data_IF_788702824208
#
_entry.id   IF_788702824208
#
_cell.length_a   1.000
_cell.length_b   1.000
_cell.length_c   1.000
_cell.angle_alpha   90.00
_cell.angle_beta   90.00
_cell.angle_gamma   90.00
#
_symmetry.space_group_name_H-M   'P 1'
#
loop_
_entity.id
_entity.type
_entity.pdbx_description
1 polymer ?
#
# COMPACT_ATOMS: atom_id res chain seq x y z
N UNK A 1 9.69 5.04 19.90
CA UNK A 1 8.46 3.68 19.36
C UNK A 1 6.90 4.51 19.35
N UNK A 2 6.66 5.13 17.53
CA UNK A 2 5.49 5.71 17.80
C UNK A 2 4.82 4.75 16.54
N UNK A 3 4.93 3.62 16.27
CA UNK A 3 4.73 2.68 15.42
C UNK A 3 3.18 1.68 15.81
N UNK A 4 3.50 1.34 17.44
CA UNK A 4 2.36 1.45 17.98
C UNK A 4 1.12 2.06 18.04
N UNK A 5 1.34 3.52 17.95
CA UNK A 5 0.06 4.51 17.68
C UNK A 5 -0.24 4.76 16.63
N UNK A 6 0.09 4.14 15.59
CA UNK A 6 -0.49 4.63 14.03
C UNK A 6 0.67 5.60 13.32
N UNK A 7 1.53 6.21 13.62
CA UNK A 7 2.79 6.68 13.07
C UNK A 7 3.62 5.70 12.16
N UNK A 8 3.72 5.46 11.33
CA UNK A 8 3.93 4.48 10.11
C UNK A 8 4.83 4.89 9.20
N UNK A 9 5.80 4.49 8.02
CA UNK A 9 6.08 4.81 6.96
C UNK A 9 4.92 4.96 6.05
N UNK A 10 4.59 6.19 5.53
CA UNK A 10 3.25 6.22 4.66
C UNK A 10 2.15 6.97 5.39
N UNK A 11 2.35 7.45 6.64
CA UNK A 11 0.82 8.32 7.33
C UNK A 11 0.70 9.32 6.44
N UNK A 12 -0.42 9.77 6.23
CA UNK A 12 -0.63 11.49 6.07
C UNK A 12 -1.07 11.91 7.27
N UNK A 13 -0.91 13.44 7.06
CA UNK A 13 -0.89 14.21 7.46
C UNK A 13 -0.70 15.62 6.68
N UNK A 14 -1.57 16.40 7.68
CA UNK A 14 -1.77 18.13 7.12
C UNK A 14 -0.53 18.67 7.62
N UNK A 15 -0.12 19.55 7.18
CA UNK A 15 0.94 20.79 7.96
C UNK A 15 0.15 21.57 8.90
N UNK A 16 0.34 21.47 10.12
CA UNK A 16 -0.23 22.28 10.85
C UNK A 16 0.02 24.13 11.09
N UNK A 17 1.70 23.61 11.74
CA UNK A 17 2.29 24.65 12.11
C UNK A 17 4.36 24.34 11.99
N UNK A 18 5.17 25.59 12.27
CA UNK A 18 6.63 25.31 11.99
C UNK A 18 6.72 25.76 13.21
N UNK A 19 7.42 25.09 14.09
CA UNK A 19 8.57 25.74 15.50
C UNK A 19 9.53 25.68 15.08
N UNK A 20 10.31 27.06 15.20
CA UNK A 20 11.78 27.43 14.70
C UNK A 20 12.46 27.60 15.97
N UNK A 21 14.00 26.86 16.61
CA UNK A 21 14.02 27.15 17.38
C UNK A 21 15.44 28.05 17.66
N UNK A 22 16.15 27.86 16.22
CA UNK A 22 17.39 29.04 15.54
C UNK A 22 16.82 29.19 14.41
N UNK A 23 17.21 30.18 13.89
CA UNK A 23 17.12 30.56 12.42
C UNK A 23 17.75 30.11 11.14
N UNK A 24 18.18 29.47 11.63
CA UNK A 24 19.74 28.66 10.78
C UNK A 24 19.54 27.12 11.21
N UNK A 25 18.74 26.15 11.78
CA UNK A 25 18.30 25.36 11.88
C UNK A 25 16.90 24.67 11.20
N UNK A 26 16.78 23.31 10.64
CA UNK A 26 15.54 23.14 10.33
C UNK A 26 14.68 23.07 11.66
N UNK A 27 13.19 23.64 10.62
CA UNK A 27 12.06 23.73 12.00
C UNK A 27 11.58 22.00 12.28
N UNK A 28 11.08 22.02 13.48
CA UNK A 28 10.01 20.93 13.89
C UNK A 28 8.79 21.59 13.60
N UNK A 29 8.32 20.34 12.06
CA UNK A 29 7.15 20.31 11.49
C UNK A 29 5.70 20.11 12.76
N UNK A 30 4.76 20.99 12.87
CA UNK A 30 3.67 20.61 13.29
C UNK A 30 2.81 19.77 12.43
N UNK A 31 2.03 18.45 12.69
CA UNK A 31 1.17 17.88 11.68
C UNK A 31 -0.10 17.69 12.10
N UNK A 32 -1.44 17.58 11.83
CA UNK A 32 -2.37 16.76 12.08
C UNK A 32 -2.62 15.48 11.03
N UNK A 33 -2.39 14.51 11.69
CA UNK A 33 -2.57 13.32 10.96
C UNK A 33 -3.82 12.93 10.43
N UNK A 34 -3.80 13.03 9.79
CA UNK A 34 -5.48 12.34 9.02
C UNK A 34 -5.30 10.83 8.77
N UNK A 35 -4.60 9.99 9.04
CA UNK A 35 -4.89 8.39 9.29
C UNK A 35 -5.48 7.92 10.55
N UNK A 36 -5.77 6.58 10.41
CA UNK A 36 -5.53 6.41 12.29
C UNK A 36 -4.71 6.48 13.24
N UNK A 37 -4.54 7.01 13.94
CA UNK A 37 -3.66 7.47 15.01
C UNK A 37 -4.76 7.35 16.48
N UNK A 38 -4.00 6.73 17.53
CA UNK A 38 -4.37 6.47 18.99
C UNK A 38 -3.07 7.32 19.75
N UNK A 39 -2.13 7.91 19.35
CA UNK A 39 -1.34 8.40 20.24
C UNK A 39 -1.99 9.88 21.22
N UNK A 40 -1.12 10.33 22.05
CA UNK A 40 -1.25 12.07 22.21
C UNK A 40 -1.52 13.08 21.32
N UNK A 41 -2.01 13.64 21.04
CA UNK A 41 -1.80 14.93 20.32
C UNK A 41 -1.19 16.29 21.18
N UNK A 42 -0.09 16.81 20.95
CA UNK A 42 0.66 18.05 21.33
C UNK A 42 -0.59 19.12 21.98
N UNK A 43 -1.52 19.50 21.50
CA UNK A 43 -2.29 20.09 21.49
C UNK A 43 -3.47 19.87 22.25
N UNK A 44 -4.33 20.59 23.38
CA UNK A 44 -5.33 19.61 24.16
C UNK A 44 -6.77 19.98 23.12
N UNK A 45 -6.79 21.38 22.29
CA UNK A 45 -7.88 21.50 21.35
C UNK A 45 -7.50 21.05 20.59
N UNK A 46 -6.89 20.79 19.76
CA UNK A 46 -6.78 20.05 18.25
C UNK A 46 -6.31 18.63 18.38
N UNK A 47 -6.76 17.81 18.09
CA UNK A 47 -6.80 15.95 17.76
C UNK A 47 -5.60 15.64 16.84
N UNK A 48 -4.90 15.01 17.31
CA UNK A 48 -3.54 14.26 16.21
C UNK A 48 -2.62 15.29 15.98
N UNK A 49 -2.33 16.19 16.46
CA UNK A 49 -0.92 17.20 16.57
C UNK A 49 0.53 16.30 17.07
N UNK A 50 1.53 16.43 15.90
CA UNK A 50 2.69 15.46 16.40
C UNK A 50 3.72 16.12 15.55
N UNK A 51 4.19 16.70 16.70
CA UNK A 51 5.64 16.74 16.47
C UNK A 51 6.82 16.47 15.59
N UNK A 52 7.13 16.84 14.09
CA UNK A 52 7.95 15.66 13.28
C UNK A 52 9.45 16.61 13.43
N UNK A 53 10.50 16.04 14.16
CA UNK A 53 11.67 16.63 14.80
C UNK A 53 12.48 16.43 12.94
N UNK A 54 13.28 17.03 12.39
CA UNK A 54 15.01 16.64 11.89
C UNK A 54 15.15 15.58 12.19
N UNK A 55 15.71 14.22 11.18
CA UNK A 55 16.69 13.31 11.56
C UNK A 55 17.56 13.39 10.50
N UNK A 56 18.79 12.68 11.55
CA UNK A 56 19.86 12.03 10.94
C UNK A 56 19.61 10.64 9.74
N UNK A 57 19.69 10.60 8.63
CA UNK A 57 19.68 9.53 8.08
C UNK A 57 20.99 9.01 7.46
N UNK A 58 21.66 8.47 7.48
CA UNK A 58 23.27 7.40 7.33
C UNK A 58 23.18 6.52 6.22
N UNK A 59 23.87 6.69 4.96
CA UNK A 59 23.70 5.37 4.36
C UNK A 59 25.24 5.27 3.40
N UNK A 60 25.58 3.99 3.45
CA UNK A 60 26.95 3.79 3.39
C UNK A 60 27.07 2.04 2.97
N UNK A 61 27.94 1.44 2.13
CA UNK A 61 28.43 0.47 1.16
C UNK A 61 28.70 -0.54 2.97
N UNK A 62 28.82 -1.69 3.08
CA UNK A 62 29.29 -2.53 4.51
C UNK A 62 30.53 -2.80 3.95
N UNK A 63 30.93 -2.35 2.73
CA UNK A 63 32.31 -2.93 2.19
C UNK A 63 33.46 -1.56 2.33
N UNK A 64 33.03 -0.79 2.57
CA UNK A 64 33.76 0.88 2.78
C UNK A 64 33.43 1.53 3.58
N UNK A 65 34.51 2.34 4.27
CA UNK A 65 34.54 3.53 5.15
C UNK A 65 33.61 4.73 5.16
N UNK A 66 33.04 5.08 3.83
CA UNK A 66 32.55 5.75 3.10
C UNK A 66 30.86 5.97 3.83
N UNK A 67 30.62 6.90 4.71
CA UNK A 67 29.33 6.78 5.43
C UNK A 67 29.02 8.60 4.48
N UNK A 68 27.66 8.85 4.19
CA UNK A 68 26.96 9.75 3.91
C UNK A 68 25.77 10.02 4.46
N UNK A 69 25.89 11.04 5.40
CA UNK A 69 24.87 11.30 6.14
C UNK A 69 23.75 12.73 6.14
N UNK A 70 22.12 12.48 6.06
CA UNK A 70 21.47 13.32 5.50
C UNK A 70 20.95 14.06 6.39
N UNK A 71 20.72 14.62 7.31
CA UNK A 71 20.01 15.54 8.15
C UNK A 71 18.70 16.40 7.23
N UNK A 72 17.31 15.66 7.47
CA UNK A 72 16.27 16.42 7.14
C UNK A 72 14.90 16.41 7.72
N UNK A 73 13.98 16.44 7.69
CA UNK A 73 12.61 16.49 8.37
C UNK A 73 12.00 15.01 7.27
N UNK A 74 11.54 13.83 8.03
CA UNK A 74 11.07 12.94 7.59
C UNK A 74 9.37 13.15 7.18
N UNK A 75 9.53 14.04 6.12
CA UNK A 75 8.41 14.29 5.73
C UNK A 75 8.55 14.41 4.05
N UNK A 76 7.70 13.96 3.40
CA UNK A 76 7.08 13.99 1.44
C UNK A 76 6.01 15.06 1.36
N UNK A 77 5.60 15.61 0.48
CA UNK A 77 4.52 15.75 -0.30
C UNK A 77 4.01 14.81 -0.38
N UNK A 78 2.59 14.64 -0.42
CA UNK A 78 1.91 13.76 -0.45
C UNK A 78 0.33 13.60 -1.39
N UNK A 79 0.54 14.89 -2.01
CA UNK A 79 -0.70 14.93 -3.31
C UNK A 79 -0.71 14.22 -4.34
N UNK A 80 0.40 13.71 -4.46
CA UNK A 80 0.65 12.55 -5.41
C UNK A 80 1.88 11.90 -5.26
N UNK A 81 1.36 10.55 -5.72
CA UNK A 81 2.58 9.07 -5.07
C UNK A 81 2.52 8.69 -6.49
N UNK A 82 3.77 7.96 -6.15
CA UNK A 82 4.20 6.68 -7.89
C UNK A 82 3.27 5.76 -7.51
N UNK A 83 2.81 5.17 -8.56
CA UNK A 83 2.21 3.38 -8.23
C UNK A 83 2.72 2.93 -7.19
N UNK A 84 4.29 2.81 -7.67
CA UNK A 84 4.98 2.20 -6.73
C UNK A 84 5.42 2.15 -5.30
N UNK A 85 4.51 3.51 -4.78
CA UNK A 85 4.63 3.94 -3.20
C UNK A 85 3.38 3.36 -2.80
N UNK A 86 2.33 3.17 -3.58
CA UNK A 86 1.04 2.94 -2.98
C UNK A 86 0.81 1.48 -3.29
N UNK A 87 1.49 0.89 -3.12
CA UNK A 87 1.69 -0.66 -3.40
C UNK A 87 1.54 -1.08 -1.76
N UNK A 88 0.47 -2.48 -1.67
CA UNK A 88 -0.11 -2.63 -0.57
C UNK A 88 -0.49 -1.86 0.33
N UNK A 89 -0.57 -0.13 0.24
CA UNK A 89 -1.30 0.31 0.86
C UNK A 89 -3.16 0.81 0.81
N UNK A 90 -3.46 1.22 1.41
CA UNK A 90 -4.80 1.16 1.35
C UNK A 90 -5.46 2.63 1.09
N UNK A 91 -6.41 3.29 -0.13
CA UNK A 91 -6.15 4.76 0.02
C UNK A 91 -7.62 5.04 0.02
N UNK A 92 -8.09 5.86 0.44
CA UNK A 92 -9.78 6.41 0.77
C UNK A 92 -10.08 7.17 -0.96
N UNK A 93 -9.25 7.67 -1.53
CA UNK A 93 -9.24 8.12 -2.75
C UNK A 93 -8.10 8.25 -3.23
N UNK A 94 -8.52 7.95 -4.80
CA UNK A 94 -7.70 8.17 -5.86
C UNK A 94 -7.86 8.74 -7.12
N UNK A 95 -7.06 9.62 -7.52
CA UNK A 95 -7.22 10.58 -8.55
C UNK A 95 -6.04 9.50 -10.04
N UNK A 96 -6.34 9.20 -10.72
CA UNK A 96 -5.55 8.53 -11.62
C UNK A 96 -5.36 9.20 -12.75
N UNK A 97 -4.12 9.29 -13.37
CA UNK A 97 -4.18 10.14 -15.03
C UNK A 97 -3.33 8.79 -15.67
N UNK A 98 -3.56 8.42 -16.53
CA UNK A 98 -3.28 7.35 -17.44
C UNK A 98 -2.47 7.70 -18.44
N UNK A 99 -1.78 8.80 -18.63
CA UNK A 99 -1.21 9.22 -19.41
C UNK A 99 0.46 9.06 -19.39
N UNK A 100 0.78 8.55 -18.15
CA UNK A 100 2.03 8.53 -17.89
C UNK A 100 2.27 6.86 -17.66
N UNK A 101 1.43 6.19 -17.78
CA UNK A 101 1.60 4.93 -17.67
C UNK A 101 1.76 3.58 -18.72
N UNK A 102 3.25 2.78 -18.39
CA UNK A 102 3.67 2.11 -19.12
C UNK A 102 2.96 0.63 -19.22
N UNK A 103 2.03 0.31 -18.46
CA UNK A 103 1.55 -1.26 -18.50
C UNK A 103 0.21 -0.90 -17.75
N UNK A 104 -0.91 -2.55 -17.86
CA UNK A 104 -1.32 -2.51 -17.05
C UNK A 104 -2.13 -3.00 -15.63
N UNK A 105 -0.70 -3.70 -15.46
CA UNK A 105 -0.34 -3.83 -13.71
C UNK A 105 -0.50 -2.53 -13.21
N UNK A 106 0.13 -1.69 -13.80
CA UNK A 106 0.39 -0.47 -13.00
C UNK A 106 -1.59 0.80 -12.31
N UNK A 107 -2.06 0.34 -14.01
CA UNK A 107 -3.71 0.16 -13.20
C UNK A 107 -4.42 -0.34 -12.42
N UNK A 108 -3.80 -1.36 -12.75
CA UNK A 108 -4.58 -2.46 -11.44
C UNK A 108 -4.02 -1.72 -9.82
N UNK A 109 -2.92 -2.02 -10.08
CA UNK A 109 -1.98 -1.51 -8.56
C UNK A 109 -2.91 -0.57 -8.07
N UNK A 110 -2.69 1.38 -9.00
CA UNK A 110 -3.48 1.82 -8.35
C UNK A 110 -4.91 1.98 -7.95
N UNK A 111 -5.89 1.18 -8.95
CA UNK A 111 -7.49 1.06 -8.60
C UNK A 111 -7.30 0.07 -7.93
N UNK A 112 -6.82 -0.90 -7.37
CA UNK A 112 -7.03 -1.62 -6.25
C UNK A 112 -6.95 -1.34 -4.98
N UNK A 113 -6.31 -0.23 -5.12
CA UNK A 113 -5.81 0.98 -3.41
C UNK A 113 -7.03 1.05 -2.50
N UNK A 114 -8.25 1.22 -3.50
CA UNK A 114 -9.77 1.82 -3.08
C UNK A 114 -10.45 1.01 -2.72
N UNK A 115 -11.26 0.95 -1.94
CA UNK A 115 -12.60 0.30 -1.80
C UNK A 115 -13.91 0.54 -2.16
N UNK A 116 -13.66 1.37 -2.36
CA UNK A 116 -15.03 1.99 -2.85
C UNK A 116 -15.08 2.41 -4.59
N UNK A 117 -15.30 2.15 -5.27
CA UNK A 117 -15.67 3.00 -6.94
C UNK A 117 -16.34 4.48 -6.70
N UNK A 118 -16.88 4.68 -5.99
CA UNK A 118 -17.14 6.00 -5.89
C UNK A 118 -15.87 7.32 -5.18
N UNK A 119 -15.03 6.62 -4.94
CA UNK A 119 -13.63 7.32 -5.06
C UNK A 119 -12.71 7.05 -5.81
N UNK A 120 -12.98 6.59 -6.94
CA UNK A 120 -12.22 6.62 -7.78
C UNK A 120 -12.06 7.62 -9.15
N UNK A 121 -11.24 8.22 -9.15
CA UNK A 121 -11.69 9.62 -10.32
C UNK A 121 -10.16 8.98 -11.49
N UNK A 122 -11.06 8.66 -12.60
CA UNK A 122 -10.00 8.41 -14.47
C UNK A 122 -10.23 9.72 -14.85
N UNK A 123 -9.06 10.67 -15.30
CA UNK A 123 -9.32 11.82 -15.80
C UNK A 123 -9.16 11.18 -17.57
N UNK A 124 -8.55 10.22 -17.83
CA UNK A 124 -8.26 9.75 -19.28
C UNK A 124 -9.11 8.49 -19.62
N UNK A 125 -9.27 8.46 -20.17
CA UNK A 125 -9.65 7.19 -21.19
C UNK A 125 -8.84 5.89 -20.86
N UNK A 126 -9.10 4.93 -20.09
CA UNK A 126 -8.27 3.47 -20.42
C UNK A 126 -8.77 2.58 -21.40
N UNK A 127 -8.25 2.55 -22.58
CA UNK A 127 -8.35 1.82 -23.76
C UNK A 127 -7.32 0.86 -23.45
N UNK A 128 -7.73 -0.81 -23.70
CA UNK A 128 -6.90 -1.70 -23.47
C UNK A 128 -5.55 -1.55 -24.97
N UNK A 129 -5.92 -0.56 -25.76
CA UNK A 129 -4.96 -0.07 -27.38
C UNK A 129 -4.40 0.61 -26.36
N UNK A 130 -4.12 1.34 -25.61
CA UNK A 130 -3.45 2.69 -24.93
C UNK A 130 -2.40 1.83 -23.84
N UNK A 131 -3.14 0.80 -22.81
CA UNK A 131 -2.64 -0.13 -22.17
C UNK A 131 -1.62 -1.13 -22.73
N UNK A 132 -1.27 -0.91 -23.92
CA UNK A 132 -0.60 -2.75 -24.86
C UNK A 132 0.89 -3.05 -23.41
N UNK A 133 0.92 -3.97 -23.33
CA UNK A 133 1.87 -4.31 -22.64
C UNK A 133 2.71 -5.19 -23.89
N UNK A 134 3.95 -4.71 -23.62
CA UNK A 134 4.96 -5.42 -24.86
C UNK A 134 4.62 -7.01 -25.00
N UNK A 135 5.18 -7.26 -26.27
CA UNK A 135 4.75 -8.81 -27.00
C UNK A 135 5.84 -9.47 -25.42
N UNK A 136 6.71 -9.01 -24.96
CA UNK A 136 7.54 -9.70 -24.07
C UNK A 136 6.72 -9.74 -22.83
N UNK A 137 6.11 -8.94 -22.30
CA UNK A 137 5.14 -8.72 -21.25
C UNK A 137 4.02 -10.01 -20.87
N UNK A 138 3.51 -9.71 -22.27
CA UNK A 138 2.75 -10.10 -22.88
C UNK A 138 2.62 -12.15 -22.61
N UNK A 139 4.12 -11.93 -23.15
CA UNK A 139 4.87 -13.67 -23.23
C UNK A 139 5.10 -14.38 -21.24
N UNK A 140 5.71 -13.06 -21.08
CA UNK A 140 5.66 -13.75 -19.44
C UNK A 140 4.38 -13.84 -18.36
N UNK A 141 3.57 -13.02 -19.25
CA UNK A 141 2.06 -13.41 -18.34
C UNK A 141 1.47 -14.78 -18.90
N UNK A 142 1.67 -14.93 -19.86
CA UNK A 142 1.29 -15.68 -20.50
C UNK A 142 1.94 -17.25 -19.75
N UNK A 143 3.42 -17.34 -19.76
CA UNK A 143 4.21 -18.30 -18.97
C UNK A 143 3.62 -18.43 -17.21
N UNK A 144 3.29 -17.24 -17.06
CA UNK A 144 2.70 -17.40 -15.83
C UNK A 144 1.82 -18.04 -15.34
N UNK A 145 0.78 -17.50 -16.06
CA UNK A 145 -0.43 -18.32 -16.32
C UNK A 145 -0.21 -19.59 -16.44
N UNK A 146 0.26 -19.99 -17.43
CA UNK A 146 0.84 -21.58 -17.34
C UNK A 146 1.21 -22.28 -16.22
N UNK A 147 2.08 -21.97 -15.66
CA UNK A 147 2.58 -22.23 -14.27
C UNK A 147 1.68 -21.88 -12.80
N UNK A 148 0.92 -21.14 -13.28
CA UNK A 148 -0.25 -21.22 -12.09
C UNK A 148 -1.49 -22.02 -12.27
N UNK A 149 -1.70 -22.81 -13.63
CA UNK A 149 -2.70 -23.53 -14.08
C UNK A 149 -2.06 -24.88 -13.84
N UNK A 150 -0.86 -25.14 -14.08
CA UNK A 150 0.00 -26.67 -13.38
C UNK A 150 -0.05 -26.58 -12.00
N UNK A 151 0.38 -25.71 -11.32
CA UNK A 151 0.17 -25.80 -9.73
C UNK A 151 -1.03 -25.72 -9.23
N UNK A 152 -2.42 -25.25 -9.79
CA UNK A 152 -3.50 -25.49 -9.66
C UNK A 152 -4.25 -26.98 -9.37
N UNK A 153 -3.84 -27.18 -10.81
CA UNK A 153 -4.02 -29.16 -11.29
C UNK A 153 -3.39 -29.66 -10.23
N UNK A 154 -2.01 -29.47 -9.96
CA UNK A 154 -1.66 -30.44 -8.32
C UNK A 154 -2.45 -30.41 -7.41
N UNK A 155 -2.33 -29.04 -6.71
CA UNK A 155 -3.06 -28.77 -5.89
C UNK A 155 -4.39 -29.35 -5.64
N UNK A 156 -5.10 -29.24 -6.74
CA UNK A 156 -6.61 -29.55 -6.70
C UNK A 156 -6.66 -31.18 -6.79
N UNK A 157 -5.64 -31.94 -7.37
CA UNK A 157 -5.42 -33.11 -7.37
C UNK A 157 -4.76 -34.02 -5.67
N UNK A 158 -3.78 -33.13 -5.57
CA UNK A 158 -3.66 -33.47 -3.59
C UNK A 158 -4.48 -33.21 -2.98
N UNK A 159 -5.44 -32.50 -3.28
CA UNK A 159 -6.57 -32.06 -2.05
C UNK A 159 -7.91 -32.59 -2.09
N UNK A 160 -8.02 -33.63 -3.22
CA UNK A 160 -9.25 -34.28 -3.59
C UNK A 160 -9.74 -35.05 -2.71
N UNK A 161 -8.92 -36.49 -1.88
CA UNK A 161 -9.27 -37.08 -1.17
C UNK A 161 -9.62 -36.41 0.06
N UNK A 162 -9.07 -35.46 0.58
CA UNK A 162 -9.04 -34.72 1.68
C UNK A 162 -10.88 -34.18 1.48
N UNK A 163 -10.67 -33.35 0.48
CA UNK A 163 -12.09 -32.69 0.11
C UNK A 163 -13.21 -33.52 -0.02
N UNK A 164 -12.99 -34.56 -0.80
CA UNK A 164 -13.83 -35.65 -0.39
C UNK A 164 -14.14 -36.48 0.94
N UNK A 165 -13.42 -36.16 1.51
CA UNK A 165 -13.50 -37.15 3.30
C UNK A 165 -14.64 -35.87 3.99
N UNK A 166 -13.71 -34.70 3.66
CA UNK A 166 -14.70 -33.60 4.13
C UNK A 166 -16.13 -33.39 4.17
N UNK A 167 -16.81 -33.42 2.43
CA UNK A 167 -17.71 -33.53 1.90
C UNK A 167 -18.62 -34.71 2.48
N UNK A 168 -18.13 -36.10 2.78
CA UNK A 168 -18.87 -36.77 3.17
C UNK A 168 -18.99 -37.10 4.60
N UNK A 169 -18.19 -36.35 5.79
CA UNK A 169 -18.30 -36.27 6.71
C UNK A 169 -19.40 -35.05 6.98
N UNK A 170 -19.57 -33.83 6.35
CA UNK A 170 -20.83 -32.75 5.71
C UNK A 170 -22.23 -33.41 5.40
N UNK A 171 -21.49 -34.54 4.41
CA UNK A 171 -23.17 -34.93 4.35
C UNK A 171 -23.76 -35.87 5.24
N UNK A 172 -22.93 -36.50 5.69
CA UNK A 172 -23.40 -37.79 6.98
C UNK A 172 -23.65 -36.35 8.12
N UNK A 173 -23.44 -35.60 8.58
CA UNK A 173 -23.98 -34.61 9.45
C UNK A 173 -25.09 -34.08 9.17
N UNK A 174 -25.20 -33.63 8.13
CA UNK A 174 -26.23 -32.94 7.34
C UNK A 174 -27.58 -33.80 7.53
N UNK A 175 -27.41 -35.36 7.14
CA UNK A 175 -28.52 -36.08 6.76
C UNK A 175 -28.75 -36.70 8.54
N UNK A 176 -27.99 -36.71 9.79
CA UNK A 176 -28.28 -36.76 10.79
C UNK A 176 -29.06 -35.58 11.49
N UNK A 177 -29.08 -34.52 10.76
CA UNK A 177 -30.13 -33.02 11.16
C UNK A 177 -31.07 -32.97 10.58
N UNK A 178 -31.28 -33.65 9.80
CA UNK A 178 -32.44 -33.26 8.54
C UNK A 178 -33.67 -33.25 9.36
N UNK A 179 -34.38 -32.12 9.18
CA UNK A 179 -36.07 -32.65 10.29
C UNK A 179 -36.85 -33.38 9.93
N UNK A 180 -37.50 -34.60 10.48
CA UNK A 180 -38.30 -35.51 10.09
C UNK A 180 -39.72 -34.63 9.44
#
# INVERSE_FOLDING_TARGET
>A
MAQSAGLCNGTNAIVYDFMFVSSNDLPIVLVQVTDPYIGPSLLDEVPNIVPIAPKDISWGKTSSDLRVVRRGIPLRLAYAMTVHKVQGLTCSYVVFHSNAIPNISFVYVALSRVTHRNSIVITQPLTLERLTATPEQIALFQGEEQRVLKAVAQTTRAASPSVSRMKAVAQAHNAAFTPR
#
